data_IF_659972349866
#
_entry.id   IF_659972349866
#
_cell.length_a   1.000
_cell.length_b   1.000
_cell.length_c   1.000
_cell.angle_alpha   90.00
_cell.angle_beta   90.00
_cell.angle_gamma   90.00
#
_symmetry.space_group_name_H-M   'P 1'
#
loop_
_entity.id
_entity.type
_entity.pdbx_description
1 polymer ?
#
# COMPACT_ATOMS: atom_id res chain seq x y z
N UNK A 1 8.05 3.45 -8.35
CA UNK A 1 7.08 2.85 -8.23
C UNK A 1 7.19 1.59 -8.83
N UNK A 2 8.04 1.53 -9.79
CA UNK A 2 8.96 0.21 -10.45
C UNK A 2 9.98 -0.76 -9.32
N UNK A 3 10.32 -0.06 -8.34
CA UNK A 3 10.98 -0.44 -7.51
C UNK A 3 10.48 -1.49 -6.60
N UNK A 4 9.36 -0.79 -6.04
CA UNK A 4 8.55 -1.81 -5.28
C UNK A 4 7.77 -2.66 -6.15
N UNK A 5 7.40 -2.59 -7.36
CA UNK A 5 7.15 -3.53 -7.63
C UNK A 5 7.64 -4.78 -7.79
N UNK A 6 8.87 -4.24 -8.60
CA UNK A 6 10.13 -5.54 -8.84
C UNK A 6 10.05 -6.16 -7.53
N UNK A 7 10.33 -5.66 -6.59
CA UNK A 7 10.62 -6.09 -5.28
C UNK A 7 9.67 -6.93 -4.44
N UNK A 8 8.63 -6.50 -5.09
CA UNK A 8 7.07 -7.28 -4.56
C UNK A 8 7.07 -8.80 -5.36
N UNK A 9 7.63 -8.64 -6.47
CA UNK A 9 8.07 -10.01 -7.57
C UNK A 9 8.63 -10.85 -7.05
N UNK A 10 10.16 -9.96 -6.52
CA UNK A 10 10.87 -10.99 -5.57
C UNK A 10 10.75 -11.34 -4.54
N UNK A 11 9.84 -10.62 -3.64
CA UNK A 11 9.14 -11.29 -2.75
C UNK A 11 8.18 -12.48 -2.75
N UNK A 12 7.06 -12.67 -3.86
CA UNK A 12 6.27 -13.24 -3.98
C UNK A 12 7.29 -14.51 -4.68
N UNK A 13 8.23 -14.89 -5.33
CA UNK A 13 8.94 -15.76 -5.88
C UNK A 13 9.61 -16.45 -4.33
N UNK A 14 10.07 -16.13 -2.80
CA UNK A 14 10.43 -15.89 -2.29
C UNK A 14 9.57 -16.68 -0.79
N UNK A 15 8.34 -16.37 -1.40
CA UNK A 15 6.97 -16.91 -0.67
C UNK A 15 6.78 -17.95 -1.08
N UNK A 16 6.75 -18.37 -2.30
CA UNK A 16 6.55 -19.95 -2.86
C UNK A 16 7.90 -20.59 -2.19
N UNK A 17 9.17 -20.65 -2.47
CA UNK A 17 10.11 -21.50 -2.28
C UNK A 17 10.05 -21.87 -0.51
N UNK A 18 9.78 -20.71 0.13
CA UNK A 18 9.79 -20.78 1.98
C UNK A 18 8.31 -21.45 1.56
N UNK A 19 7.54 -21.79 1.21
CA UNK A 19 6.44 -22.55 1.38
C UNK A 19 6.72 -23.61 1.20
N UNK A 20 7.28 -24.11 -0.08
CA UNK A 20 7.71 -25.51 -0.42
C UNK A 20 8.19 -25.75 0.86
N UNK A 21 9.28 -25.00 1.17
CA UNK A 21 10.11 -25.56 2.21
C UNK A 21 10.10 -25.94 3.60
N UNK A 22 9.11 -25.31 3.86
CA UNK A 22 8.43 -25.20 5.33
C UNK A 22 7.74 -26.14 5.40
N UNK A 23 6.51 -26.71 4.23
CA UNK A 23 5.21 -27.71 3.98
C UNK A 23 6.12 -28.84 3.61
N UNK A 24 7.36 -28.82 3.20
CA UNK A 24 8.03 -30.43 3.30
C UNK A 24 9.13 -30.33 4.35
N UNK A 25 9.27 -29.49 5.43
CA UNK A 25 9.52 -29.62 7.24
C UNK A 25 8.98 -30.18 8.08
N UNK A 26 7.15 -29.48 7.60
CA UNK A 26 6.23 -30.26 8.45
C UNK A 26 5.61 -31.69 8.11
N UNK A 27 6.11 -31.53 6.26
CA UNK A 27 5.38 -33.34 5.67
C UNK A 27 6.65 -34.33 6.60
N UNK A 28 7.40 -33.87 6.56
CA UNK A 28 9.34 -35.10 7.37
C UNK A 28 8.83 -35.43 8.98
N UNK A 29 7.89 -34.15 9.34
CA UNK A 29 7.85 -33.95 10.99
C UNK A 29 6.42 -35.10 10.91
N UNK A 30 5.13 -35.10 9.92
CA UNK A 30 3.93 -35.72 10.39
C UNK A 30 4.76 -37.45 9.51
N UNK A 31 5.42 -37.81 9.05
CA UNK A 31 5.69 -38.92 8.61
C UNK A 31 6.33 -39.41 9.70
N UNK A 32 7.46 -39.48 10.59
CA UNK A 32 7.86 -39.21 11.85
C UNK A 32 7.46 -39.48 13.12
N UNK A 33 6.51 -38.34 13.06
CA UNK A 33 5.59 -39.38 13.68
C UNK A 33 4.03 -40.01 13.66
N UNK A 34 4.37 -40.35 12.31
CA UNK A 34 3.45 -41.67 11.82
C UNK A 34 4.08 -43.12 12.09
N UNK A 35 5.62 -42.79 11.66
CA UNK A 35 6.16 -43.93 11.67
C UNK A 35 6.34 -44.47 13.35
N UNK A 36 6.74 -43.27 13.92
CA UNK A 36 6.37 -43.53 15.46
C UNK A 36 5.55 -43.82 16.68
N UNK A 37 4.65 -43.68 15.89
CA UNK A 37 3.13 -44.43 16.01
C UNK A 37 3.15 -45.68 15.67
N UNK A 38 3.29 -46.26 14.69
CA UNK A 38 3.55 -47.33 14.36
C UNK A 38 4.72 -48.48 14.55
N UNK A 39 5.48 -48.32 15.08
CA UNK A 39 6.61 -48.65 15.38
C UNK A 39 5.94 -49.46 17.03
N UNK A 40 5.62 -47.91 17.37
CA UNK A 40 5.16 -47.98 19.15
C UNK A 40 3.96 -49.01 19.47
N UNK A 41 3.15 -49.31 18.21
CA UNK A 41 1.70 -50.12 18.20
C UNK A 41 2.53 -51.84 18.14
N UNK A 42 3.81 -51.85 17.34
CA UNK A 42 4.50 -53.22 17.25
C UNK A 42 4.82 -53.48 18.61
N UNK A 43 5.87 -52.95 18.87
CA UNK A 43 6.71 -53.42 19.67
C UNK A 43 6.54 -53.60 21.28
N UNK A 44 5.32 -53.37 22.02
CA UNK A 44 5.37 -52.92 23.65
C UNK A 44 6.06 -51.88 23.96
N UNK A 45 5.69 -52.05 25.47
CA UNK A 45 6.27 -50.96 26.39
C UNK A 45 7.55 -50.40 26.58
N UNK A 46 8.43 -51.13 26.11
CA UNK A 46 10.04 -50.84 26.05
C UNK A 46 10.58 -49.62 25.16
N UNK A 47 9.67 -50.21 23.78
CA UNK A 47 9.85 -49.56 22.80
C UNK A 47 9.72 -48.07 23.02
N UNK A 48 8.60 -47.58 23.83
CA UNK A 48 7.79 -46.64 23.67
C UNK A 48 9.20 -45.02 24.19
N UNK A 49 10.09 -45.55 24.76
CA UNK A 49 10.64 -44.34 25.62
C UNK A 49 12.18 -44.53 24.62
N UNK A 50 12.38 -45.30 23.99
CA UNK A 50 13.61 -45.31 22.69
C UNK A 50 13.26 -44.52 21.89
N UNK A 51 11.45 -44.92 20.78
CA UNK A 51 10.95 -44.18 19.92
C UNK A 51 11.15 -42.52 20.26
N UNK A 52 10.93 -42.42 21.76
CA UNK A 52 10.39 -41.03 22.04
C UNK A 52 11.95 -40.01 22.34
N UNK A 53 12.71 -40.92 22.83
CA UNK A 53 14.22 -40.37 22.54
C UNK A 53 14.26 -40.00 21.17
N UNK A 54 14.59 -41.04 20.43
CA UNK A 54 14.72 -40.78 19.09
C UNK A 54 13.41 -39.61 18.46
N UNK A 55 12.14 -39.71 18.43
CA UNK A 55 11.29 -38.79 17.93
C UNK A 55 11.89 -37.48 18.55
N UNK A 56 12.05 -36.98 20.00
CA UNK A 56 12.54 -35.73 20.44
C UNK A 56 13.98 -34.75 19.53
N UNK A 57 14.89 -36.13 19.29
CA UNK A 57 15.54 -35.96 18.50
C UNK A 57 15.46 -35.40 17.52
N UNK A 58 15.22 -36.25 16.65
CA UNK A 58 14.54 -36.11 15.24
C UNK A 58 13.99 -34.56 14.49
N UNK A 59 12.39 -34.49 15.80
CA UNK A 59 11.79 -33.39 15.49
C UNK A 59 12.39 -31.84 15.86
N UNK A 60 13.15 -31.81 17.22
CA UNK A 60 14.19 -30.49 17.28
C UNK A 60 14.76 -29.92 16.20
N UNK A 61 15.31 -30.38 15.59
CA UNK A 61 16.56 -30.24 14.44
C UNK A 61 15.34 -29.54 13.09
N UNK A 62 14.49 -30.21 12.65
CA UNK A 62 13.57 -29.94 12.18
C UNK A 62 12.48 -28.48 12.33
N UNK A 63 12.00 -28.41 13.63
CA UNK A 63 11.29 -27.43 14.39
C UNK A 63 12.22 -25.77 14.00
N UNK A 64 13.46 -26.24 15.10
CA UNK A 64 14.57 -24.97 14.13
C UNK A 64 14.99 -24.45 13.08
N UNK A 65 15.46 -25.57 12.08
CA UNK A 65 15.02 -25.57 10.68
C UNK A 65 13.62 -24.53 10.03
N UNK A 66 12.38 -25.09 9.83
CA UNK A 66 11.21 -24.45 10.04
C UNK A 66 11.18 -22.86 10.44
N UNK A 67 11.26 -22.73 11.47
CA UNK A 67 11.52 -21.30 12.40
C UNK A 67 12.64 -20.48 12.03
N UNK A 68 13.69 -21.21 11.38
CA UNK A 68 14.96 -20.34 10.50
C UNK A 68 14.24 -19.75 9.58
N UNK A 69 13.44 -20.88 8.79
CA UNK A 69 13.22 -20.37 7.72
C UNK A 69 12.24 -19.13 7.41
N UNK A 70 11.02 -19.30 8.33
CA UNK A 70 10.02 -18.15 8.42
C UNK A 70 10.79 -17.14 8.95
N UNK A 71 11.58 -17.24 9.75
CA UNK A 71 12.21 -16.12 10.38
C UNK A 71 13.20 -14.86 9.15
N UNK A 72 13.79 -15.65 8.47
CA UNK A 72 14.95 -15.47 7.03
C UNK A 72 13.50 -14.75 5.83
N UNK A 73 12.31 -15.45 6.25
CA UNK A 73 11.19 -14.79 5.10
C UNK A 73 10.66 -13.48 5.34
N UNK A 74 10.39 -13.24 6.82
CA UNK A 74 9.51 -12.36 7.51
C UNK A 74 10.76 -11.02 7.30
N UNK A 75 11.97 -11.21 7.97
CA UNK A 75 12.90 -10.36 7.62
C UNK A 75 13.01 -9.23 5.83
N UNK A 76 12.66 -10.35 4.93
CA UNK A 76 12.39 -9.88 3.83
C UNK A 76 10.77 -9.21 3.43
N UNK A 77 10.28 -9.89 4.46
CA UNK A 77 8.84 -8.89 4.03
C UNK A 77 9.04 -7.24 5.09
N UNK A 78 9.69 -7.52 6.09
CA UNK A 78 10.35 -5.75 7.00
C UNK A 78 10.89 -5.28 5.88
N UNK A 79 12.35 -5.59 5.11
CA UNK A 79 12.41 -4.50 4.34
C UNK A 79 11.36 -4.10 3.66
N UNK A 80 10.40 -5.03 2.42
CA UNK A 80 9.78 -4.69 1.63
C UNK A 80 8.62 -3.50 2.07
N UNK A 81 8.49 -3.59 3.25
CA UNK A 81 7.40 -2.17 4.03
C UNK A 81 8.16 -1.62 4.61
N UNK A 82 9.10 -1.28 4.62
CA UNK A 82 10.37 0.09 4.62
C UNK A 82 10.55 0.63 3.36
N UNK A 83 10.49 0.00 2.17
CA UNK A 83 10.47 0.30 0.98
C UNK A 83 9.12 1.04 0.31
N UNK A 84 8.09 0.43 0.88
CA UNK A 84 6.86 0.68 0.69
C UNK A 84 6.50 2.02 1.29
N UNK A 85 7.02 2.20 2.81
CA UNK A 85 7.14 3.11 3.38
C UNK A 85 7.44 4.55 2.78
N UNK A 86 8.82 4.07 2.65
CA UNK A 86 10.28 5.14 1.68
C UNK A 86 9.21 5.67 0.39
N UNK A 87 8.81 4.92 -0.28
CA UNK A 87 8.43 5.47 -1.43
C UNK A 87 7.08 6.02 -1.73
N UNK A 88 6.09 5.94 -0.44
CA UNK A 88 5.28 6.99 0.13
C UNK A 88 5.09 8.07 0.70
N UNK A 89 6.21 8.10 1.68
CA UNK A 89 6.56 9.19 2.43
C UNK A 89 6.78 10.26 1.94
N UNK A 90 7.64 10.56 0.59
CA UNK A 90 8.12 11.29 -0.18
C UNK A 90 6.91 11.99 -0.99
N UNK A 91 5.89 11.29 -1.00
CA UNK A 91 4.89 12.09 -1.96
C UNK A 91 3.98 12.95 -1.48
N UNK A 92 3.52 12.60 -0.07
CA UNK A 92 2.74 13.49 0.63
C UNK A 92 3.75 14.69 1.46
N UNK A 93 5.03 14.58 1.88
CA UNK A 93 5.56 15.49 2.04
C UNK A 93 5.87 16.90 0.89
N UNK A 94 6.10 15.75 -0.43
CA UNK A 94 6.33 16.35 -1.87
C UNK A 94 5.07 17.13 -2.16
N UNK A 95 4.18 17.06 -2.07
CA UNK A 95 2.65 17.27 -2.41
C UNK A 95 2.38 18.75 -1.52
N UNK A 96 2.82 18.14 0.25
CA UNK A 96 2.55 19.71 0.92
C UNK A 96 3.86 20.51 1.11
N UNK A 97 5.10 20.24 0.40
CA UNK A 97 6.29 20.97 0.35
C UNK A 97 6.57 21.70 -0.97
N UNK A 98 6.24 22.58 -1.21
CA UNK A 98 6.02 23.87 -1.65
C UNK A 98 6.49 24.71 -0.57
N UNK A 99 7.33 25.02 0.31
CA UNK A 99 8.04 25.78 1.13
C UNK A 99 7.48 27.38 0.87
N UNK A 100 7.36 27.68 -0.57
CA UNK A 100 7.09 28.55 -0.82
C UNK A 100 5.34 29.09 -0.65
N UNK A 101 4.78 28.18 -0.16
CA UNK A 101 2.93 28.78 0.11
C UNK A 101 3.01 28.88 1.26
N UNK A 102 4.40 28.34 2.39
CA UNK A 102 4.07 28.61 3.72
C UNK A 102 4.83 30.03 4.27
N UNK A 103 5.44 30.85 2.97
CA UNK A 103 5.64 32.14 3.24
C UNK A 103 5.21 33.33 2.69
N UNK A 104 3.93 32.84 2.04
CA UNK A 104 3.02 33.39 1.21
C UNK A 104 1.81 33.50 1.42
N UNK A 105 0.83 33.75 2.27
CA UNK A 105 -0.31 33.74 2.75
C UNK A 105 -1.17 34.10 1.03
N UNK A 106 -0.94 35.52 0.42
CA UNK A 106 -1.33 35.80 -1.18
C UNK A 106 -1.35 34.19 -1.79
N UNK A 107 0.21 33.57 -2.05
CA UNK A 107 -0.38 32.52 -2.79
C UNK A 107 -1.11 31.20 -2.96
N UNK A 108 -1.61 31.27 -0.99
CA UNK A 108 -2.16 29.73 -0.64
C UNK A 108 -3.68 30.35 -0.90
N UNK A 109 -4.09 31.58 -0.91
CA UNK A 109 -5.92 32.79 -0.98
C UNK A 109 -5.56 32.36 -2.44
N UNK A 110 -5.20 32.52 -3.21
CA UNK A 110 -4.82 32.49 -4.66
C UNK A 110 -4.87 31.13 -5.12
N UNK A 111 -4.14 30.09 -4.54
CA UNK A 111 -4.44 28.78 -5.29
C UNK A 111 -6.25 28.37 -4.84
N UNK A 112 -6.62 28.80 -3.58
CA UNK A 112 -7.96 28.11 -2.79
C UNK A 112 -8.99 29.16 -3.51
N UNK A 113 -8.76 30.41 -4.08
CA UNK A 113 -9.84 31.07 -5.04
C UNK A 113 -9.43 30.13 -6.20
N UNK A 114 -8.95 30.06 -7.09
CA UNK A 114 -8.67 29.51 -8.73
C UNK A 114 -9.43 28.04 -8.20
N UNK A 115 -9.29 27.29 -7.41
CA UNK A 115 -9.85 25.55 -6.94
C UNK A 115 -11.46 26.13 -6.73
N UNK A 116 -12.03 27.36 -6.24
CA UNK A 116 -13.28 27.75 -5.99
C UNK A 116 -13.99 27.79 -7.46
N UNK A 117 -13.15 28.52 -8.24
CA UNK A 117 -13.28 28.68 -9.55
C UNK A 117 -13.46 28.11 -10.20
N UNK A 118 -12.64 26.67 -10.14
CA UNK A 118 -12.40 25.69 -11.06
C UNK A 118 -13.77 24.85 -10.68
N UNK A 119 -14.56 24.51 -9.36
CA UNK A 119 -15.15 23.85 -9.08
C UNK A 119 -16.71 24.50 -9.42
N UNK A 120 -16.47 25.76 -10.02
CA UNK A 120 -18.02 26.32 -10.39
C UNK A 120 -18.59 27.23 -8.92
N UNK A 121 -17.91 27.31 -8.13
CA UNK A 121 -17.85 28.28 -6.61
C UNK A 121 -17.74 29.70 -7.03
N UNK A 122 -18.11 29.95 -7.76
CA UNK A 122 -17.72 31.56 -8.22
C UNK A 122 -18.04 32.48 -6.66
N UNK A 123 -19.11 33.03 -6.84
CA UNK A 123 -19.48 33.60 -5.27
C UNK A 123 -18.74 33.25 -4.26
N UNK A 124 -17.94 32.17 -3.73
CA UNK A 124 -17.28 31.56 -2.59
C UNK A 124 -16.11 32.50 -2.68
N UNK A 125 -15.18 32.08 -4.16
CA UNK A 125 -14.19 32.66 -4.98
C UNK A 125 -14.08 34.04 -4.62
N UNK A 126 -15.36 34.64 -5.11
CA UNK A 126 -15.52 36.56 -5.11
C UNK A 126 -15.06 36.80 -3.70
N UNK A 127 -16.33 36.11 -2.28
CA UNK A 127 -16.12 37.17 -1.16
C UNK A 127 -14.48 36.95 -0.68
N UNK A 128 -13.77 35.37 -0.96
CA UNK A 128 -13.02 35.02 -0.68
C UNK A 128 -11.82 36.57 -0.94
N UNK A 129 -11.61 36.72 -2.24
CA UNK A 129 -10.76 37.13 -2.67
C UNK A 129 -10.97 38.57 -2.35
N UNK A 130 -12.14 39.04 -2.27
CA UNK A 130 -12.73 40.89 -1.93
C UNK A 130 -12.21 40.57 -0.15
N UNK A 131 -12.22 39.58 0.39
CA UNK A 131 -11.77 39.74 2.37
C UNK A 131 -10.29 39.82 1.83
N UNK A 132 -9.56 39.17 1.44
CA UNK A 132 -8.27 39.00 0.59
C UNK A 132 -7.26 40.48 0.57
N UNK A 133 -8.55 41.66 -0.10
CA UNK A 133 -8.27 42.31 -0.85
C UNK A 133 -7.66 42.20 -2.20
N UNK A 134 -7.60 40.98 -2.91
CA UNK A 134 -6.80 40.16 -3.73
C UNK A 134 -8.06 40.46 -5.44
N UNK A 135 -7.28 40.21 -6.32
CA UNK A 135 -7.85 40.17 -7.78
C UNK A 135 -7.40 38.78 -8.17
N UNK A 136 -8.20 37.64 -9.25
CA UNK A 136 -7.74 36.95 -10.34
C UNK A 136 -7.97 37.48 -11.52
N UNK A 137 -6.91 37.46 -12.74
CA UNK A 137 -7.25 37.69 -13.98
C UNK A 137 -8.65 37.10 -14.30
N UNK A 138 -9.03 38.12 -14.68
CA UNK A 138 -10.20 38.36 -15.61
C UNK A 138 -10.70 37.36 -16.30
N UNK A 139 -9.54 36.89 -17.06
CA UNK A 139 -9.51 35.41 -18.04
C UNK A 139 -10.44 34.60 -17.51
N UNK A 140 -9.35 34.41 -16.84
CA UNK A 140 -9.37 33.32 -16.34
C UNK A 140 -10.84 32.34 -15.24
N UNK A 141 -11.29 33.81 -14.77
CA UNK A 141 -12.51 33.69 -14.17
C UNK A 141 -13.69 33.20 -15.01
N UNK A 142 -13.81 34.19 -16.14
CA UNK A 142 -14.48 34.17 -17.26
C UNK A 142 -14.43 33.20 -18.70
N UNK A 143 -13.64 32.57 -18.37
CA UNK A 143 -13.49 30.81 -19.30
C UNK A 143 -14.13 30.16 -18.27
N UNK A 144 -13.80 29.42 -16.88
CA UNK A 144 -14.76 28.97 -16.10
C UNK A 144 -15.94 29.35 -16.05
N UNK A 145 -16.67 30.34 -16.27
CA UNK A 145 -17.81 30.52 -16.26
C UNK A 145 -18.31 30.37 -17.76
N UNK A 146 -17.83 30.27 -18.92
CA UNK A 146 -18.31 29.59 -19.75
C UNK A 146 -18.66 28.36 -20.44
N UNK A 147 -17.06 27.76 -19.86
CA UNK A 147 -17.66 25.96 -19.22
C UNK A 147 -18.75 25.71 -18.63
N UNK A 148 -18.98 26.52 -17.11
CA UNK A 148 -20.38 25.94 -16.61
C UNK A 148 -21.63 26.58 -17.13
N UNK A 149 -22.07 27.70 -17.78
CA UNK A 149 -22.69 27.91 -18.87
C UNK A 149 -23.23 27.26 -19.68
N UNK A 150 -21.78 26.60 -20.64
CA UNK A 150 -21.86 25.33 -21.39
C UNK A 150 -22.51 23.64 -21.05
N UNK A 151 -21.60 23.43 -19.63
CA UNK A 151 -22.89 22.38 -19.22
C UNK A 151 -24.11 22.43 -18.42
N UNK A 152 -24.52 23.81 -18.07
CA UNK A 152 -25.98 24.14 -17.54
C UNK A 152 -26.19 23.80 -18.94
N UNK A 153 -26.54 24.28 -19.94
CA UNK A 153 -27.27 24.19 -21.08
C UNK A 153 -27.30 23.20 -21.86
N UNK A 154 -26.20 22.25 -21.58
CA UNK A 154 -26.14 20.87 -21.98
C UNK A 154 -27.03 20.16 -21.32
N UNK A 155 -27.06 20.18 -20.15
CA UNK A 155 -28.58 19.80 -19.30
C UNK A 155 -29.50 19.75 -19.88
N UNK A 156 -30.03 21.14 -20.03
CA UNK A 156 -31.02 21.43 -20.94
C UNK A 156 -31.31 20.98 -21.92
N UNK A 157 -30.32 20.04 -22.84
CA UNK A 157 -30.27 19.32 -24.47
C UNK A 157 -30.45 20.58 -25.16
N UNK A 158 -29.66 21.66 -24.95
CA UNK A 158 -29.60 23.10 -25.49
C UNK A 158 -27.70 23.34 -25.64
N UNK A 159 -27.58 22.74 -27.30
CA UNK A 159 -25.72 22.55 -27.85
C UNK A 159 -25.65 24.11 -28.32
N UNK A 160 -26.13 25.29 -28.23
CA UNK A 160 -25.96 26.96 -29.17
C UNK A 160 -24.83 27.37 -28.37
N UNK A 161 -24.69 27.21 -27.34
CA UNK A 161 -23.91 27.92 -25.97
C UNK A 161 -22.57 27.12 -26.17
N UNK A 162 -22.37 25.98 -26.61
CA UNK A 162 -21.28 24.63 -27.07
C UNK A 162 -20.47 25.15 -28.43
N UNK A 163 -21.21 25.84 -29.08
CA UNK A 163 -21.20 26.12 -31.02
C UNK A 163 -21.04 27.82 -30.82
N UNK A 164 -21.11 28.39 -29.81
CA UNK A 164 -20.42 30.00 -30.14
C UNK A 164 -18.86 30.01 -29.56
#
# INVERSE_FOLDING_TARGET
MDAVISDLDKLATKQATNDALVLGIVDQLIARLRSAKDKIATDGSDALLTEAISLKSGAKPLTAKAMQKHKEFYNTISKHGKLVDKAFKSTVEGLIGSREFAKDDTLVLMAIALDFIRQGQFQLSDTLLNEAGMEVPLDVQQEFKEMFDILEALDHHDVTSALR
#
